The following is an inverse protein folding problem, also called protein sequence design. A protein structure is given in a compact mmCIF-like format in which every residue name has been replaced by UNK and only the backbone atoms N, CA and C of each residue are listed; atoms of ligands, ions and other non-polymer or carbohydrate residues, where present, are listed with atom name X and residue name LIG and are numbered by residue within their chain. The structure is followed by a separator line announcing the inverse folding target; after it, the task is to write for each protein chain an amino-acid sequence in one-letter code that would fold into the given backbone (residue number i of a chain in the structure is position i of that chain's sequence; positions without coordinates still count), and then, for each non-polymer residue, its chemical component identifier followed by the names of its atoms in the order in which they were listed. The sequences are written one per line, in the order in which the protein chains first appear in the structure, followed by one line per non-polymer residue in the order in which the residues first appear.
data_IF_491738946001
#
_entry.id   IF_491738946001
#
_cell.length_a   1.000
_cell.length_b   1.000
_cell.length_c   1.000
_cell.angle_alpha   90.00
_cell.angle_beta   90.00
_cell.angle_gamma   90.00
#
_symmetry.space_group_name_H-M   'P 1'
#
loop_
_entity.id
_entity.type
_entity.pdbx_description
1 polymer ?
#
# COMPACT_ATOMS: atom_id res chain seq x y z
N UNK A 1 19.48 22.33 4.38
CA UNK A 1 20.10 21.51 5.38
C UNK A 1 19.30 20.21 5.18
N UNK A 2 20.28 19.33 4.72
CA UNK A 2 20.33 17.77 4.27
C UNK A 2 19.08 17.19 5.11
N UNK A 3 18.10 16.38 4.71
CA UNK A 3 16.97 16.08 5.98
C UNK A 3 18.08 15.35 6.49
N UNK A 4 18.94 14.16 6.27
CA UNK A 4 19.81 12.96 7.10
C UNK A 4 20.41 14.08 8.18
N UNK A 5 20.66 15.45 8.32
CA UNK A 5 21.36 16.41 9.34
C UNK A 5 19.67 16.87 10.38
N UNK A 6 18.83 17.01 9.43
CA UNK A 6 17.40 17.69 9.69
C UNK A 6 16.45 16.69 10.87
N UNK A 7 16.58 15.52 10.31
CA UNK A 7 15.97 14.69 10.97
C UNK A 7 17.09 13.57 12.03
N UNK A 8 18.19 13.84 11.85
CA UNK A 8 18.76 12.47 12.78
C UNK A 8 18.49 12.49 14.35
N UNK A 9 18.12 11.51 15.00
CA UNK A 9 17.81 11.46 16.13
C UNK A 9 15.96 11.95 16.13
N UNK A 10 15.58 12.08 15.07
CA UNK A 10 13.44 12.76 15.36
C UNK A 10 13.37 11.28 15.85
N UNK A 11 12.02 11.64 17.04
CA UNK A 11 11.25 10.55 17.10
C UNK A 11 10.27 10.97 16.78
N UNK A 12 9.49 9.83 16.42
CA UNK A 12 8.54 9.55 15.63
C UNK A 12 7.80 8.73 16.01
N UNK A 13 5.95 8.73 16.15
CA UNK A 13 5.34 7.32 16.37
C UNK A 13 5.32 6.35 15.18
N UNK A 14 5.07 5.26 15.92
CA UNK A 14 5.49 4.58 14.96
C UNK A 14 5.00 4.29 13.57
N UNK A 15 5.48 3.86 12.52
CA UNK A 15 4.64 3.79 11.50
C UNK A 15 3.49 3.36 11.12
N UNK A 16 2.75 3.25 10.17
CA UNK A 16 1.62 2.55 10.01
C UNK A 16 1.28 2.37 8.21
N UNK A 17 1.39 0.88 8.14
CA UNK A 17 1.43 0.51 6.33
C UNK A 17 -0.27 0.53 6.14
N UNK A 18 -0.59 0.84 5.49
CA UNK A 18 -1.88 0.95 4.95
C UNK A 18 -2.46 0.15 4.09
N UNK A 19 -1.01 -0.56 2.98
CA UNK A 19 -1.18 -1.61 2.49
C UNK A 19 -0.04 -2.64 2.17
N UNK A 20 -0.11 -3.79 2.69
CA UNK A 20 0.87 -5.03 3.03
C UNK A 20 0.20 -6.86 2.20
N UNK A 21 0.82 -7.11 1.48
CA UNK A 21 0.97 -8.55 1.35
C UNK A 21 1.82 -9.06 2.31
N UNK A 22 1.29 -10.27 2.69
CA UNK A 22 2.50 -11.05 3.16
C UNK A 22 2.10 -12.81 3.44
N UNK A 23 1.52 -12.68 1.83
CA UNK A 23 1.51 -13.94 1.63
C UNK A 23 0.65 -15.12 3.04
N UNK A 24 1.39 -16.52 2.48
CA UNK A 24 0.97 -17.12 3.47
C UNK A 24 2.40 -18.32 3.61
N UNK A 25 2.05 -19.73 4.39
CA UNK A 25 3.32 -20.31 4.23
C UNK A 25 4.88 -19.81 4.58
N UNK A 26 5.67 -20.40 4.02
CA UNK A 26 7.44 -20.00 3.81
C UNK A 26 7.26 -18.69 4.11
N UNK A 27 6.73 -18.05 2.58
CA UNK A 27 6.90 -16.38 2.72
C UNK A 27 6.05 -15.69 3.20
N UNK A 28 4.92 -15.98 4.31
CA UNK A 28 5.05 -15.08 5.25
C UNK A 28 6.19 -15.42 6.28
N UNK A 29 6.30 -16.60 6.90
CA UNK A 29 7.76 -16.35 7.94
C UNK A 29 8.81 -15.72 7.65
N UNK A 30 8.68 -15.78 6.31
CA UNK A 30 10.16 -14.72 5.94
C UNK A 30 9.84 -13.38 5.96
N UNK A 31 8.96 -12.80 5.49
CA UNK A 31 8.45 -11.27 5.17
C UNK A 31 7.85 -10.59 6.91
N UNK A 32 6.81 -11.51 7.67
CA UNK A 32 6.33 -10.73 8.55
C UNK A 32 7.18 -10.37 9.53
N UNK A 33 8.58 -11.15 9.98
CA UNK A 33 9.45 -10.00 10.87
C UNK A 33 10.26 -8.94 10.05
N UNK A 34 10.14 -8.94 8.93
CA UNK A 34 10.38 -7.58 8.62
C UNK A 34 9.39 -6.02 8.74
N UNK A 35 8.40 -6.65 8.83
CA UNK A 35 7.57 -5.15 9.07
C UNK A 35 8.37 -4.41 10.25
N UNK A 36 8.64 -4.90 11.11
CA UNK A 36 9.24 -3.97 11.99
C UNK A 36 10.67 -3.19 11.81
N UNK A 37 11.26 -4.13 10.55
CA UNK A 37 12.47 -3.31 10.00
C UNK A 37 11.96 -2.09 9.60
N UNK A 38 11.06 -2.34 9.03
CA UNK A 38 10.46 -0.66 8.17
C UNK A 38 9.76 -0.14 9.05
N UNK A 39 9.83 0.10 10.19
CA UNK A 39 9.55 1.00 11.39
C UNK A 39 7.66 0.92 11.63
N UNK A 40 7.00 0.18 10.99
CA UNK A 40 6.14 -0.34 11.27
C UNK A 40 5.30 -1.28 12.43
N UNK A 41 4.46 -0.57 13.32
CA UNK A 41 3.66 -1.52 14.05
C UNK A 41 2.39 -1.80 13.75
N UNK A 42 1.55 -1.05 13.05
CA UNK A 42 0.67 -1.61 12.39
C UNK A 42 0.47 -1.67 11.06
N UNK A 43 -0.30 -2.87 9.80
CA UNK A 43 -0.85 -2.71 8.97
C UNK A 43 -1.77 -3.36 8.63
N UNK A 44 -2.49 -2.89 7.16
CA UNK A 44 -3.53 -3.76 6.75
C UNK A 44 -3.30 -4.23 6.01
N UNK A 45 -3.75 -5.68 5.83
CA UNK A 45 -3.32 -6.69 5.36
C UNK A 45 -4.43 -6.92 4.20
N UNK A 46 -3.82 -7.33 2.94
CA UNK A 46 -4.75 -7.22 1.58
C UNK A 46 -5.24 -8.90 1.84
N UNK A 47 -6.32 -9.41 0.84
CA UNK A 47 -6.78 -10.57 1.12
C UNK A 47 -7.14 -11.41 0.56
N UNK A 48 -6.10 -11.13 -0.90
CA UNK A 48 -5.32 -12.00 -2.38
C UNK A 48 -4.82 -13.05 -2.25
N UNK A 49 -5.00 -14.19 -1.06
CA UNK A 49 -4.32 -15.39 -1.19
C UNK A 49 -5.04 -16.35 -1.93
N UNK A 50 -4.60 -17.25 -1.71
CA UNK A 50 -4.79 -18.53 -2.87
C UNK A 50 -5.59 -19.69 -2.02
N UNK A 51 -6.70 -19.84 -1.37
CA UNK A 51 -7.85 -18.93 -2.11
C UNK A 51 -7.62 -17.46 -1.64
N UNK A 52 -8.96 -16.62 -2.29
CA UNK A 52 -8.97 -15.47 -1.17
C UNK A 52 -9.59 -15.38 0.09
N UNK A 53 -9.26 -13.98 0.58
CA UNK A 53 -10.47 -14.43 1.93
C UNK A 53 -11.80 -13.50 1.51
N UNK A 54 -12.49 -14.53 1.30
CA UNK A 54 -14.18 -14.00 1.30
C UNK A 54 -14.85 -13.65 2.49
N UNK A 55 -14.34 -14.54 3.21
CA UNK A 55 -15.13 -14.57 4.79
C UNK A 55 -14.63 -14.23 6.13
N UNK A 56 -15.10 -13.55 7.20
CA UNK A 56 -14.54 -13.47 8.74
C UNK A 56 -13.45 -14.24 8.85
N UNK A 57 -14.59 -15.69 9.16
CA UNK A 57 -13.77 -16.19 9.47
C UNK A 57 -12.18 -17.10 8.93
N UNK A 58 -12.34 -16.79 7.59
CA UNK A 58 -11.03 -16.91 7.01
C UNK A 58 -10.01 -15.90 7.77
N UNK A 59 -10.40 -14.83 7.20
CA UNK A 59 -9.73 -13.72 7.74
C UNK A 59 -9.14 -13.78 9.38
N UNK A 60 -9.43 -14.19 9.84
CA UNK A 60 -9.25 -14.63 11.54
C UNK A 60 -8.47 -15.39 11.82
N UNK A 61 -8.62 -16.59 10.99
CA UNK A 61 -7.82 -17.78 11.10
C UNK A 61 -6.38 -17.40 10.31
N UNK A 62 -6.29 -16.47 9.10
CA UNK A 62 -4.96 -15.62 9.07
C UNK A 62 -4.34 -14.78 9.68
N UNK A 63 -5.19 -14.28 10.50
CA UNK A 63 -4.70 -12.96 11.00
C UNK A 63 -3.63 -14.10 12.52
N UNK A 64 -4.46 -15.00 12.90
CA UNK A 64 -3.87 -16.13 14.39
C UNK A 64 -2.64 -16.49 13.48
N UNK A 65 -2.24 -16.78 12.55
CA UNK A 65 -1.00 -17.56 11.59
C UNK A 65 -0.49 -16.40 11.70
N UNK A 66 -0.71 -15.00 11.44
CA UNK A 66 -0.22 -13.67 11.26
C UNK A 66 0.74 -13.83 12.86
N UNK A 67 -0.15 -13.51 14.00
CA UNK A 67 0.15 -13.52 15.12
C UNK A 67 1.06 -14.47 15.63
N UNK A 68 1.42 -15.71 15.20
CA UNK A 68 2.67 -16.62 15.62
C UNK A 68 3.59 -15.97 15.05
N UNK A 69 4.00 -15.57 14.04
CA UNK A 69 5.24 -14.79 13.69
C UNK A 69 5.51 -13.59 14.22
N UNK A 70 4.62 -12.74 14.53
CA UNK A 70 4.72 -11.51 15.30
C UNK A 70 3.28 -10.77 15.80
N UNK A 71 3.24 -11.17 17.23
CA UNK A 71 2.32 -11.04 18.25
C UNK A 71 2.21 -9.45 18.52
N UNK A 72 3.16 -8.72 17.83
CA UNK A 72 3.36 -7.18 18.48
C UNK A 72 3.22 -6.63 17.40
N UNK A 73 2.59 -6.90 16.26
CA UNK A 73 2.07 -6.14 14.86
C UNK A 73 0.09 -6.14 15.40
N UNK A 74 -0.03 -4.71 14.90
CA UNK A 74 -1.22 -4.75 14.77
C UNK A 74 -1.79 -5.34 13.58
N UNK A 75 -2.42 -6.36 13.15
CA UNK A 75 -2.71 -6.66 11.91
C UNK A 75 -4.02 -5.95 11.34
N UNK A 76 -4.78 -5.33 10.75
CA UNK A 76 -5.97 -5.20 10.36
C UNK A 76 -6.13 -5.58 8.74
N UNK A 77 -7.50 -6.71 9.32
CA UNK A 77 -7.33 -7.41 8.23
C UNK A 77 -8.69 -7.04 7.67
N UNK A 78 -9.11 -7.35 6.03
CA UNK A 78 -9.83 -7.30 4.67
C UNK A 78 -10.42 -8.60 4.40
N UNK A 79 -11.50 -8.47 3.78
CA UNK A 79 -12.04 -9.59 2.47
C UNK A 79 -11.85 -8.88 1.40
N UNK A 80 -11.87 -9.96 0.27
CA UNK A 80 -11.92 -9.88 -1.33
C UNK A 80 -13.50 -9.61 -1.27
N UNK A 81 -13.44 -8.67 -2.24
CA UNK A 81 -14.91 -8.18 -2.68
C UNK A 81 -14.34 -9.03 -4.15
N UNK A 82 -15.56 -10.26 -3.80
CA UNK A 82 -16.21 -11.50 -4.38
C UNK A 82 -17.60 -11.69 -4.76
N UNK A 83 -18.11 -12.53 -5.33
CA UNK A 83 -19.96 -12.40 -5.24
C UNK A 83 -20.37 -13.64 -4.47
N UNK A 84 -19.74 -14.00 -3.82
CA UNK A 84 -20.06 -14.60 -2.58
C UNK A 84 -20.27 -13.35 -1.18
N UNK A 85 -19.64 -12.14 -1.40
CA UNK A 85 -19.94 -11.18 -0.21
C UNK A 85 -21.29 -10.56 -0.43
N UNK A 86 -22.18 -11.12 0.41
CA UNK A 86 -23.55 -10.28 0.72
C UNK A 86 -23.50 -8.92 1.69
N UNK A 87 -24.26 -8.12 2.17
CA UNK A 87 -25.05 -7.49 2.88
C UNK A 87 -24.79 -7.88 4.12
N UNK A 88 -25.18 -9.39 4.53
CA UNK A 88 -24.88 -9.99 5.83
C UNK A 88 -23.67 -10.54 6.07
N UNK A 89 -22.54 -10.90 5.19
CA UNK A 89 -21.27 -10.86 5.53
C UNK A 89 -20.50 -9.60 5.49
N UNK A 90 -21.05 -8.71 5.26
CA UNK A 90 -20.40 -7.38 5.61
C UNK A 90 -20.93 -7.01 7.21
N UNK A 91 -22.43 -7.17 7.29
CA UNK A 91 -22.41 -7.06 8.79
C UNK A 91 -20.95 -7.61 9.56
N UNK A 92 -22.01 -8.88 9.67
CA UNK A 92 -20.86 -9.76 10.44
C UNK A 92 -19.68 -9.89 10.51
N UNK A 93 -18.52 -9.32 9.19
CA UNK A 93 -17.46 -9.15 9.11
C UNK A 93 -17.06 -8.10 9.91
N UNK A 94 -17.92 -6.53 9.95
CA UNK A 94 -17.73 -5.55 10.78
C UNK A 94 -17.73 -5.99 12.14
N UNK A 95 -18.83 -6.92 12.83
CA UNK A 95 -18.51 -7.49 14.21
C UNK A 95 -17.68 -7.83 14.65
N UNK A 96 -16.97 -8.42 14.03
CA UNK A 96 -15.59 -9.41 14.09
C UNK A 96 -14.23 -8.53 13.68
N UNK A 97 -14.27 -7.74 13.28
CA UNK A 97 -12.86 -6.53 13.63
C UNK A 97 -12.48 -6.51 12.05
N UNK A 98 -13.24 -7.08 10.91
CA UNK A 98 -12.53 -6.55 9.64
C UNK A 98 -12.67 -5.21 9.41
N UNK A 99 -11.69 -4.32 8.53
CA UNK A 99 -12.13 -3.26 8.82
C UNK A 99 -12.47 -2.46 7.48
N UNK A 100 -12.14 -3.05 6.23
CA UNK A 100 -12.24 -2.87 5.21
C UNK A 100 -12.78 -4.28 4.41
N UNK A 101 -13.00 -3.76 3.00
CA UNK A 101 -12.81 -4.87 1.66
C UNK A 101 -12.32 -4.30 0.39
N UNK A 102 -11.32 -5.13 0.05
CA UNK A 102 -10.42 -4.82 -1.05
C UNK A 102 -11.06 -5.25 -2.58
N UNK A 103 -10.76 -4.53 -3.40
CA UNK A 103 -11.95 -4.50 -5.01
C UNK A 103 -10.43 -5.23 -5.78
N UNK A 104 -10.27 -6.00 -6.81
CA UNK A 104 -9.50 -5.80 -7.50
C UNK A 104 -9.97 -6.44 -8.94
N UNK A 105 -9.87 -5.50 -9.86
CA UNK A 105 -10.24 -5.74 -11.51
C UNK A 105 -9.88 -6.86 -12.17
N UNK A 106 -10.58 -7.97 -12.36
CA UNK A 106 -10.48 -9.26 -12.80
C UNK A 106 -9.30 -9.52 -13.92
N UNK A 107 -8.23 -10.10 -13.60
CA UNK A 107 -7.03 -9.91 -14.37
C UNK A 107 -6.14 -9.26 -14.63
N UNK A 108 -6.19 -8.04 -13.75
CA UNK A 108 -4.58 -6.95 -13.81
C UNK A 108 -3.77 -7.40 -13.06
N UNK A 109 -4.00 -8.61 -12.48
CA UNK A 109 -2.72 -7.92 -10.59
C UNK A 109 -2.73 -9.44 -10.04
N UNK A 110 -1.49 -9.76 -9.46
CA UNK A 110 -1.55 -10.86 -9.12
C UNK A 110 -2.84 -11.27 -7.83
N UNK A 111 -3.22 -12.64 -8.63
CA UNK A 111 -3.91 -13.22 -8.05
C UNK A 111 -6.25 -12.84 -8.14
N UNK A 112 -5.68 -11.86 -8.71
CA UNK A 112 -7.13 -11.29 -9.62
C UNK A 112 -8.00 -11.93 -10.44
N UNK A 113 -8.35 -13.04 -10.59
CA UNK A 113 -8.56 -13.78 -11.71
C UNK A 113 -10.33 -13.84 -11.60
N UNK A 114 -10.45 -13.88 -9.88
CA UNK A 114 -12.15 -13.57 -9.28
C UNK A 114 -12.31 -12.00 -9.26
N UNK A 115 -11.39 -11.44 -10.01
CA UNK A 115 -11.86 -10.02 -9.79
C UNK A 115 -13.26 -9.48 -10.85
N UNK A 116 -13.74 -7.84 -10.56
CA UNK A 116 -14.85 -7.45 -10.54
C UNK A 116 -14.24 -7.05 -11.75
N UNK A 117 -15.89 -6.61 -12.99
CA UNK A 117 -15.67 -6.74 -14.43
C UNK A 117 -16.97 -5.31 -14.06
N UNK A 118 -17.82 -5.51 -13.25
CA UNK A 118 -18.61 -4.35 -13.15
C UNK A 118 -19.12 -3.99 -11.48
N UNK A 119 -19.44 -2.85 -10.77
CA UNK A 119 -19.40 -2.64 -9.83
C UNK A 119 -20.97 -2.82 -9.74
N UNK A 120 -21.85 -2.72 -10.65
CA UNK A 120 -23.33 -2.60 -9.96
C UNK A 120 -23.96 -3.49 -9.62
N UNK A 121 -23.31 -5.09 -9.53
CA UNK A 121 -23.54 -6.24 -8.70
C UNK A 121 -23.56 -6.23 -7.03
N UNK A 122 -22.26 -5.07 -6.71
CA UNK A 122 -21.99 -4.44 -5.70
C UNK A 122 -22.41 -3.70 -4.73
N UNK A 123 -23.61 -2.93 -5.13
CA UNK A 123 -23.97 -1.74 -4.82
C UNK A 123 -24.41 -2.21 -3.62
N UNK A 124 -25.67 -3.72 -3.40
CA UNK A 124 -26.00 -4.00 -1.90
C UNK A 124 -24.63 -4.18 -1.03
N UNK A 125 -24.07 -4.41 -1.37
CA UNK A 125 -22.71 -4.84 -0.47
C UNK A 125 -21.94 -3.67 -0.31
N UNK A 126 -22.27 -2.52 -1.45
CA UNK A 126 -21.51 -0.98 -0.74
C UNK A 126 -22.28 0.06 0.41
N UNK A 127 -23.72 -0.12 0.30
CA UNK A 127 -24.89 0.19 0.91
C UNK A 127 -24.49 -0.04 2.06
N UNK A 128 -24.33 -2.02 2.37
CA UNK A 128 -24.09 -2.46 3.70
C UNK A 128 -22.31 -1.92 4.35
N UNK A 129 -21.60 -1.65 3.15
CA UNK A 129 -20.33 -0.95 3.93
C UNK A 129 -20.64 0.44 4.33
N UNK A 130 -20.96 1.26 4.08
CA UNK A 130 -21.04 2.49 3.69
C UNK A 130 -22.05 2.95 5.37
N UNK A 131 -22.89 2.18 5.71
CA UNK A 131 -24.29 1.74 7.20
C UNK A 131 -22.94 1.34 8.49
N UNK A 132 -21.98 0.19 7.87
CA UNK A 132 -21.68 -0.40 9.26
C UNK A 132 -20.03 0.45 9.18
N UNK A 133 -19.51 1.44 8.53
CA UNK A 133 -18.08 1.82 8.29
C UNK A 133 -16.83 1.13 7.61
N UNK A 134 -17.62 -0.09 7.44
CA UNK A 134 -16.15 -0.92 6.53
C UNK A 134 -16.01 0.12 5.37
N UNK A 135 -14.46 0.39 4.90
CA UNK A 135 -13.92 0.67 3.95
C UNK A 135 -13.80 -0.27 2.83
N UNK A 136 -14.13 0.50 1.51
CA UNK A 136 -13.92 0.04 0.35
C UNK A 136 -11.99 0.55 -0.56
N UNK A 137 -11.29 -0.35 -0.53
CA UNK A 137 -10.50 -0.24 -1.10
C UNK A 137 -10.02 -0.36 -2.55
N UNK A 138 -9.73 0.17 -3.61
CA UNK A 138 -9.78 0.11 -4.95
C UNK A 138 -8.34 0.23 -5.56
N UNK A 139 -8.07 -1.12 -6.17
CA UNK A 139 -6.89 -1.23 -7.17
C UNK A 139 -7.66 -0.89 -8.39
N UNK A 140 -7.29 0.64 -8.43
CA UNK A 140 -7.98 1.65 -9.84
C UNK A 140 -7.86 1.64 -11.28
N UNK A 141 -7.47 0.17 -11.29
CA UNK A 141 -6.94 0.25 -12.93
C UNK A 141 -8.56 -0.36 -13.83
N UNK A 142 -8.42 -0.27 -15.11
CA UNK A 142 -8.98 -1.20 -15.99
C UNK A 142 -8.64 -2.27 -16.40
N UNK A 143 -9.74 -3.16 -16.71
CA UNK A 143 -8.96 -4.18 -17.48
C UNK A 143 -8.26 -4.26 -18.69
N UNK A 144 -7.34 -4.25 -19.12
CA UNK A 144 -6.69 -4.51 -20.58
C UNK A 144 -7.62 -4.58 -21.91
N UNK A 145 -7.78 -3.46 -22.76
CA UNK A 145 -9.21 -3.85 -23.72
C UNK A 145 -8.41 -3.04 -25.02
N UNK A 146 -9.34 -2.94 -26.39
CA UNK A 146 -8.86 -2.60 -27.17
C UNK A 146 -8.36 -1.16 -27.35
N UNK A 147 -8.52 -0.17 -26.05
CA UNK A 147 -8.03 1.37 -25.94
C UNK A 147 -7.42 1.36 -24.60
N UNK A 148 -7.20 0.15 -23.74
CA UNK A 148 -6.56 0.29 -22.48
C UNK A 148 -5.38 -0.58 -22.53
N UNK A 149 -4.20 0.06 -22.07
CA UNK A 149 -3.29 -0.53 -21.63
C UNK A 149 -2.30 -0.23 -19.86
N UNK A 150 -1.57 -1.05 -20.00
CA UNK A 150 -1.07 -0.40 -18.59
C UNK A 150 -0.56 0.87 -18.32
N UNK A 151 -0.58 1.58 -19.44
CA UNK A 151 0.09 2.96 -19.07
C UNK A 151 -1.42 3.97 -18.71
N UNK A 152 -2.51 3.31 -19.59
CA UNK A 152 -3.71 4.59 -19.45
C UNK A 152 -4.94 4.03 -18.50
N UNK A 153 -4.78 2.52 -18.07
CA UNK A 153 -5.48 1.58 -17.01
C UNK A 153 -5.90 1.91 -15.85
N UNK A 154 -5.32 3.35 -15.20
CA UNK A 154 -5.80 4.07 -13.98
C UNK A 154 -6.48 5.18 -14.53
N UNK A 155 -5.62 5.95 -15.09
CA UNK A 155 -6.97 7.16 -15.75
C UNK A 155 -8.24 6.81 -16.36
N UNK A 156 -8.28 5.21 -16.90
CA UNK A 156 -9.70 5.19 -17.53
C UNK A 156 -10.66 4.44 -16.17
N UNK A 157 -9.81 4.39 -14.91
CA UNK A 157 -10.62 4.03 -13.61
C UNK A 157 -11.61 5.11 -13.31
N UNK A 158 -10.67 6.33 -13.63
CA UNK A 158 -10.90 7.54 -12.70
C UNK A 158 -12.80 7.77 -12.57
N UNK A 159 -13.23 8.19 -14.04
CA UNK A 159 -14.46 7.96 -13.54
C UNK A 159 -16.01 7.09 -12.76
N UNK A 160 -15.56 5.85 -12.62
CA UNK A 160 -15.85 4.76 -11.75
C UNK A 160 -15.42 5.20 -10.37
N UNK A 161 -14.24 5.72 -10.16
CA UNK A 161 -14.22 6.17 -8.67
C UNK A 161 -14.90 6.95 -8.56
N UNK A 162 -15.30 8.41 -9.27
CA UNK A 162 -15.83 9.67 -8.97
C UNK A 162 -17.73 9.27 -8.86
N UNK A 163 -18.33 8.14 -9.83
CA UNK A 163 -19.40 7.57 -10.05
C UNK A 163 -19.56 6.45 -8.59
N UNK A 164 -18.71 6.22 -7.90
CA UNK A 164 -19.12 5.36 -6.71
C UNK A 164 -18.86 6.42 -5.69
N UNK A 165 -17.93 7.34 -5.77
CA UNK A 165 -18.49 8.15 -4.33
C UNK A 165 -19.70 9.17 -4.60
N UNK A 166 -20.24 9.24 -5.94
CA UNK A 166 -21.24 10.38 -5.91
C UNK A 166 -22.79 9.35 -5.77
N UNK A 167 -22.66 7.87 -5.77
CA UNK A 167 -23.38 6.92 -5.30
C UNK A 167 -23.52 6.55 -3.95
N UNK A 168 -22.59 6.77 -3.33
CA UNK A 168 -22.28 6.27 -2.13
C UNK A 168 -21.48 7.16 -1.62
N UNK A 169 -22.34 8.53 -0.69
CA UNK A 169 -21.22 9.69 -0.88
C UNK A 169 -20.92 9.39 0.92
N UNK A 170 -21.32 8.60 1.68
CA UNK A 170 -20.76 8.67 3.39
C UNK A 170 -19.51 7.17 3.18
N UNK A 171 -19.63 6.27 1.96
CA UNK A 171 -18.84 4.97 2.10
C UNK A 171 -17.37 5.65 1.71
N UNK A 172 -16.55 4.69 2.89
CA UNK A 172 -14.75 5.72 2.68
C UNK A 172 -14.46 4.69 1.66
N UNK A 173 -13.71 5.61 0.51
CA UNK A 173 -13.08 5.23 -0.24
C UNK A 173 -11.56 5.24 -0.18
N UNK A 174 -10.85 4.47 -0.56
CA UNK A 174 -9.19 4.43 -0.68
C UNK A 174 -9.04 3.85 -2.03
N UNK A 175 -8.44 5.03 -2.89
CA UNK A 175 -7.83 4.97 -4.22
C UNK A 175 -6.54 3.86 -3.46
N UNK A 176 -6.31 3.10 -4.32
CA UNK A 176 -4.79 2.93 -3.60
C UNK A 176 -4.12 2.75 -3.93
N UNK A 177 -2.69 2.74 -3.79
CA UNK A 177 -1.08 3.18 -4.86
C UNK A 177 -1.42 3.94 -5.75
N UNK A 178 -1.75 5.39 -6.41
CA UNK A 178 -2.14 5.71 -7.16
C UNK A 178 -1.25 6.19 -7.86
N UNK A 179 -1.00 6.17 -9.18
CA UNK A 179 0.66 6.25 -10.15
C UNK A 179 0.61 7.25 -11.02
N UNK A 180 -0.68 8.17 -11.45
CA UNK A 180 -1.15 9.03 -12.02
C UNK A 180 -1.07 10.40 -11.38
N UNK A 181 -0.50 11.38 -12.20
CA UNK A 181 -1.47 13.17 -11.49
C UNK A 181 -2.77 12.72 -11.69
N UNK A 182 -3.15 12.75 -12.54
CA UNK A 182 -4.88 12.38 -12.38
C UNK A 182 -5.18 11.66 -11.55
N UNK A 183 -4.95 10.66 -11.38
CA UNK A 183 -5.04 9.97 -10.12
C UNK A 183 -5.01 10.74 -8.78
N UNK A 184 -4.15 11.81 -8.21
CA UNK A 184 -4.52 12.44 -7.30
C UNK A 184 -4.81 13.83 -7.54
N UNK A 185 -4.92 14.25 -8.93
CA UNK A 185 -6.68 15.21 -9.35
C UNK A 185 -7.81 14.44 -8.80
N UNK A 186 -8.31 13.14 -9.28
CA UNK A 186 -9.28 13.11 -9.42
C UNK A 186 -9.83 12.86 -7.53
N UNK A 187 -8.68 11.93 -6.86
CA UNK A 187 -8.89 11.87 -5.06
C UNK A 187 -9.10 13.32 -4.51
N UNK A 188 -8.58 14.21 -5.03
CA UNK A 188 -8.37 15.97 -4.50
C UNK A 188 -10.31 16.04 -4.57
N UNK A 189 -10.73 16.00 -5.88
CA UNK A 189 -11.64 16.39 -6.22
C UNK A 189 -13.12 15.83 -5.64
N UNK A 190 -12.76 14.57 -4.85
CA UNK A 190 -13.68 13.95 -4.30
C UNK A 190 -13.91 14.37 -2.91
N UNK A 191 -15.10 14.39 -2.30
CA UNK A 191 -15.49 14.60 -0.82
C UNK A 191 -14.44 13.75 0.55
N UNK A 192 -14.20 14.64 2.00
CA UNK A 192 -13.78 13.61 2.78
C UNK A 192 -13.27 12.14 2.78
N UNK A 193 -14.34 11.61 2.95
CA UNK A 193 -14.62 10.26 2.98
C UNK A 193 -13.56 9.33 1.58
N UNK A 194 -12.98 10.34 0.86
CA UNK A 194 -12.44 9.71 -0.16
C UNK A 194 -10.99 10.34 -0.25
N UNK A 195 -9.94 9.30 -0.18
CA UNK A 195 -8.41 9.35 0.01
C UNK A 195 -7.89 8.32 -0.63
N UNK A 196 -6.32 8.69 -1.08
CA UNK A 196 -5.57 7.41 -1.75
C UNK A 196 -4.11 7.71 -0.88
N UNK A 197 -3.91 6.01 -1.36
CA UNK A 197 -1.98 5.66 -0.83
C UNK A 197 -1.75 6.10 -2.00
N UNK A 198 -0.25 6.05 -1.36
CA UNK A 198 0.78 6.34 -1.88
C UNK A 198 1.84 5.40 -1.78
N UNK A 199 2.75 4.53 -2.51
CA UNK A 199 3.81 3.60 -2.14
C UNK A 199 5.47 4.00 -1.99
N UNK A 200 6.01 3.47 -1.48
CA UNK A 200 7.55 4.10 -1.61
C UNK A 200 7.94 4.00 -2.62
N UNK A 201 7.80 2.89 -3.67
CA UNK A 201 8.52 2.50 -5.02
C UNK A 201 8.05 3.10 -6.22
N UNK A 202 6.71 3.75 -5.62
CA UNK A 202 5.88 5.18 -6.69
C UNK A 202 6.81 6.64 -6.40
N UNK A 203 7.52 6.73 -5.33
CA UNK A 203 7.88 8.09 -5.52
C UNK A 203 9.41 8.07 -5.59
N UNK A 204 10.18 6.87 -6.35
CA UNK A 204 10.95 6.73 -6.89
C UNK A 204 10.92 6.59 -8.53
N UNK A 205 10.20 5.18 -8.64
CA UNK A 205 9.86 4.32 -10.31
C UNK A 205 9.55 5.68 -11.28
N UNK A 206 9.75 5.55 -12.45
CA UNK A 206 9.15 5.97 -13.99
C UNK A 206 9.24 4.57 -14.64
N UNK A 207 8.38 4.94 -16.13
CA UNK A 207 8.60 3.56 -17.14
C UNK A 207 10.05 3.13 -16.54
N UNK A 208 11.07 4.15 -17.21
CA UNK A 208 12.36 3.35 -17.60
C UNK A 208 13.04 2.78 -16.67
N UNK A 209 12.32 2.70 -14.94
CA UNK A 209 12.94 2.19 -14.22
C UNK A 209 12.46 0.59 -14.23
N UNK A 210 11.32 -0.04 -14.64
CA UNK A 210 11.14 -1.25 -14.58
C UNK A 210 10.91 -1.83 -15.90
N UNK A 211 11.03 -1.27 -17.04
CA UNK A 211 10.93 -1.60 -18.60
C UNK A 211 11.76 -3.10 -18.78
N UNK A 212 12.85 -2.77 -18.25
CA UNK A 212 13.59 -3.90 -18.44
C UNK A 212 14.40 -4.57 -16.78
N UNK A 213 13.88 -3.77 -15.70
CA UNK A 213 14.26 -4.47 -14.36
C UNK A 213 12.99 -5.41 -14.53
N UNK A 214 12.96 -6.10 -13.73
CA UNK A 214 11.69 -7.35 -13.19
C UNK A 214 10.99 -6.78 -11.43
N UNK A 215 12.19 -6.56 -10.91
CA UNK A 215 12.22 -6.35 -9.67
C UNK A 215 11.65 -4.78 -9.05
N UNK A 216 11.67 -3.96 -10.08
CA UNK A 216 10.76 -2.60 -9.85
C UNK A 216 9.23 -2.86 -10.65
N UNK A 217 8.91 -4.17 -11.49
CA UNK A 217 7.73 -4.37 -11.96
C UNK A 217 6.63 -4.31 -11.21
N UNK A 218 5.49 -3.48 -11.07
CA UNK A 218 4.46 -3.90 -10.22
C UNK A 218 2.97 -3.48 -11.12
N UNK A 219 1.94 -3.52 -10.43
CA UNK A 219 0.60 -2.62 -10.78
C UNK A 219 0.10 -2.17 -9.42
N UNK A 220 -0.34 -0.57 -10.12
CA UNK A 220 -0.34 -0.16 -11.42
C UNK A 220 1.40 -0.18 -11.62
N UNK A 221 1.54 0.19 -13.02
CA UNK A 221 2.94 0.30 -13.44
C UNK A 221 3.47 1.74 -13.20
N UNK A 222 4.51 2.06 -12.77
CA UNK A 222 5.28 3.55 -12.69
C UNK A 222 5.06 4.17 -13.92
N UNK A 223 4.80 5.20 -13.78
CA UNK A 223 4.54 6.05 -15.10
C UNK A 223 5.73 6.81 -15.46
N UNK A 224 5.36 8.27 -16.03
CA UNK A 224 6.15 8.76 -16.18
C UNK A 224 6.95 9.93 -15.37
N UNK A 225 8.07 11.23 -15.57
CA UNK A 225 8.38 11.80 -14.44
C UNK A 225 7.71 12.45 -13.94
N UNK A 226 6.63 13.44 -14.65
CA UNK A 226 5.33 14.57 -14.26
C UNK A 226 4.37 13.37 -13.36
N UNK A 227 3.73 12.07 -13.51
CA UNK A 227 3.37 11.48 -12.29
C UNK A 227 4.11 11.11 -11.38
N UNK A 228 5.22 11.01 -10.83
CA UNK A 228 6.18 10.46 -9.76
C UNK A 228 6.04 11.99 -9.28
N UNK A 229 6.23 13.20 -9.87
CA UNK A 229 6.55 14.49 -8.93
C UNK A 229 5.04 14.61 -8.74
N UNK A 230 4.14 14.68 -8.96
CA UNK A 230 2.85 14.63 -8.52
C UNK A 230 2.37 13.81 -7.35
N UNK A 231 3.06 12.52 -7.34
CA UNK A 231 2.87 11.71 -6.17
C UNK A 231 3.77 12.23 -5.21
N UNK A 232 4.91 12.81 -5.26
CA UNK A 232 5.52 13.69 -4.42
C UNK A 232 5.18 14.62 -3.36
N UNK A 233 4.43 15.07 -4.64
CA UNK A 233 4.06 16.77 -3.78
C UNK A 233 2.71 16.41 -3.19
N UNK A 234 1.58 15.02 -3.85
CA UNK A 234 0.53 14.69 -3.09
C UNK A 234 1.25 14.01 -1.43
N UNK A 235 2.20 13.58 -1.53
CA UNK A 235 2.49 12.99 -0.26
C UNK A 235 3.27 13.92 0.61
N UNK A 236 3.54 15.00 0.50
CA UNK A 236 4.17 15.75 0.98
C UNK A 236 2.75 17.45 1.11
N UNK A 237 1.65 17.30 0.97
CA UNK A 237 0.61 18.36 1.24
C UNK A 237 -0.20 18.56 2.50
N UNK A 238 0.13 17.67 3.39
CA UNK A 238 -0.02 17.83 4.38
C UNK A 238 -1.59 17.90 5.25
N UNK A 239 -2.65 17.73 4.16
CA UNK A 239 -3.48 17.65 3.92
C UNK A 239 -4.45 16.34 4.34
N UNK A 240 -3.98 15.37 4.58
CA UNK A 240 -4.35 14.09 4.81
C UNK A 240 -4.93 13.36 3.82
N UNK A 241 -5.07 14.02 2.71
CA UNK A 241 -5.50 12.64 1.70
C UNK A 241 -5.21 11.80 0.99
N UNK A 242 -3.62 11.88 1.53
CA UNK A 242 -2.73 10.76 1.02
C UNK A 242 -2.06 10.48 1.85
N UNK A 243 -1.99 9.00 2.16
CA UNK A 243 -1.40 8.65 3.35
C UNK A 243 -0.34 7.56 2.75
N UNK A 244 0.73 6.98 3.66
CA UNK A 244 1.52 6.02 3.33
C UNK A 244 0.64 4.48 2.86
N UNK A 245 0.70 3.84 1.91
CA UNK A 245 0.15 1.94 1.87
C UNK A 245 1.32 1.68 0.93
N UNK A 246 2.00 0.56 1.39
CA UNK A 246 3.83 -0.13 0.36
C UNK A 246 3.36 -0.37 -0.33
N UNK A 247 2.41 -1.08 -0.50
CA UNK A 247 2.05 -1.95 -1.44
C UNK A 247 2.80 -3.08 -1.63
N UNK A 248 3.78 -3.14 -0.52
CA UNK A 248 5.03 -4.26 -0.52
C UNK A 248 4.47 -5.23 -0.69
N UNK A 249 4.91 -5.96 -1.96
CA UNK A 249 4.23 -7.70 -2.57
C UNK A 249 5.59 -7.93 -2.84
N UNK A 250 5.98 -9.06 -2.00
CA UNK A 250 6.81 -9.80 -2.07
C UNK A 250 6.72 -11.35 -3.29
N UNK A 251 7.28 -11.40 -3.83
CA UNK A 251 7.44 -12.94 -4.52
C UNK A 251 9.23 -13.39 -4.51
N UNK A 252 9.04 -14.74 -4.56
CA UNK A 252 9.91 -15.24 -5.07
C UNK A 252 10.72 -15.03 -6.06
N UNK A 253 12.34 -15.11 -5.93
CA UNK A 253 13.14 -14.79 -7.33
C UNK A 253 12.92 -15.08 -8.49
N UNK A 254 12.38 -16.25 -8.20
CA UNK A 254 12.08 -17.40 -9.34
C UNK A 254 11.16 -16.60 -10.24
N UNK A 255 9.75 -16.42 -9.26
CA UNK A 255 8.66 -15.41 -10.49
C UNK A 255 8.99 -14.33 -10.44
N UNK A 256 9.88 -13.66 -9.93
CA UNK A 256 9.96 -12.25 -10.62
C UNK A 256 11.05 -12.54 -11.85
N UNK A 257 12.17 -13.37 -12.38
CA UNK A 257 12.51 -13.87 -13.55
C UNK A 257 11.90 -14.86 -14.25
N UNK A 258 10.11 -14.68 -14.14
CA UNK A 258 9.38 -15.06 -14.91
C UNK A 258 8.67 -16.44 -14.95
N UNK A 259 9.58 -17.23 -13.77
CA UNK A 259 8.93 -18.45 -13.55
C UNK A 259 8.08 -19.36 -14.12
N UNK A 260 6.73 -20.29 -14.31
CA UNK A 260 6.22 -20.72 -15.15
C UNK A 260 6.29 -20.09 -16.31
N UNK A 261 5.98 -18.73 -16.13
CA UNK A 261 5.00 -17.98 -17.30
C UNK A 261 5.49 -16.35 -17.12
N UNK A 262 4.57 -15.51 -16.72
CA UNK A 262 5.12 -14.07 -16.65
C UNK A 262 5.50 -14.02 -15.67
N UNK A 263 6.36 -12.71 -15.38
CA UNK A 263 6.58 -11.87 -14.32
C UNK A 263 6.08 -11.75 -13.65
N UNK A 264 6.16 -12.10 -12.40
CA UNK A 264 5.06 -11.24 -11.15
C UNK A 264 5.05 -10.35 -11.04
N UNK A 265 4.02 -9.57 -10.80
CA UNK A 265 3.88 -7.78 -10.78
C UNK A 265 4.09 -7.81 -8.68
N UNK A 266 5.10 -6.95 -8.33
CA UNK A 266 4.63 -6.82 -7.03
C UNK A 266 6.66 -6.33 -6.68
N UNK A 267 6.89 -4.92 -5.74
CA UNK A 267 7.96 -4.74 -5.77
C UNK A 267 7.95 -4.86 -4.14
N UNK A 268 8.98 -5.63 -3.05
CA UNK A 268 9.29 -5.75 -1.69
C UNK A 268 10.05 -4.54 -1.04
N UNK A 269 8.84 -3.61 -0.54
CA UNK A 269 9.73 -2.79 0.29
C UNK A 269 9.30 -2.81 2.03
N UNK A 270 8.73 -3.68 2.37
CA UNK A 270 8.25 -3.16 4.01
C UNK A 270 9.43 -3.59 4.79
N UNK A 271 10.95 -4.39 4.22
CA UNK A 271 12.16 -4.48 5.47
C UNK A 271 12.31 -2.84 5.82
N UNK A 272 11.93 -1.91 4.69
CA UNK A 272 12.93 -0.39 4.45
C UNK A 272 11.78 1.08 4.14
N UNK A 273 10.28 0.06 4.47
CA UNK A 273 9.73 1.04 3.69
C UNK A 273 9.22 2.52 4.51
N UNK A 274 9.81 2.54 5.80
CA UNK A 274 9.89 4.39 6.17
C UNK A 274 11.07 4.76 5.82
N UNK A 275 12.11 4.07 5.71
CA UNK A 275 13.54 4.10 5.36
C UNK A 275 13.40 4.97 3.73
N UNK A 276 12.97 4.32 2.85
CA UNK A 276 12.51 4.15 1.28
C UNK A 276 11.48 5.58 1.49
N UNK A 277 11.08 5.86 1.92
CA UNK A 277 10.27 7.27 2.08
C UNK A 277 10.73 8.44 2.27
N UNK A 278 11.73 8.21 3.38
CA UNK A 278 12.77 9.72 3.46
C UNK A 278 13.44 9.72 2.47
N UNK A 279 14.31 8.57 1.54
CA UNK A 279 15.26 8.78 1.19
C UNK A 279 14.65 9.26 -0.63
N UNK A 280 13.41 8.67 -0.85
CA UNK A 280 12.83 9.28 -1.60
C UNK A 280 12.31 10.73 -1.48
N UNK A 281 11.87 11.06 -0.45
CA UNK A 281 12.28 13.33 -0.18
C UNK A 281 13.03 13.56 -0.26
N UNK A 282 14.87 12.92 -0.45
CA UNK A 282 16.13 13.39 -0.37
C UNK A 282 16.51 13.25 -1.95
N UNK A 283 15.94 12.10 -2.78
CA UNK A 283 16.19 11.90 -4.06
C UNK A 283 15.19 13.12 -4.88
N UNK A 284 13.92 13.22 -4.59
CA UNK A 284 12.85 14.31 -5.38
C UNK A 284 13.76 16.09 -4.83
N UNK A 285 14.31 16.45 -3.83
CA UNK A 285 15.15 17.54 -3.25
C UNK A 285 16.07 17.95 -4.26
N UNK A 286 16.86 16.08 -4.58
CA UNK A 286 18.27 16.79 -5.53
C UNK A 286 17.45 16.75 -7.20
N UNK A 287 16.35 16.55 -7.29
CA UNK A 287 15.69 16.91 -8.89
C UNK A 287 14.75 18.07 -8.74
N UNK A 288 14.91 19.00 -7.65
CA UNK A 288 14.40 19.83 -7.62
C UNK A 288 12.19 20.00 -7.41
N UNK A 289 12.16 19.07 -7.45
CA UNK A 289 10.94 18.88 -7.06
C UNK A 289 10.22 19.92 -6.18
N UNK A 290 10.85 19.39 -4.64
CA UNK A 290 10.44 20.30 -3.57
C UNK A 290 11.97 20.77 -3.08
N UNK A 291 11.82 21.17 -1.94
CA UNK A 291 12.79 21.86 -0.78
C UNK A 291 12.94 21.21 -0.01
N UNK A 292 14.31 21.48 1.23
CA UNK A 292 13.97 21.08 2.30
C UNK A 292 12.94 21.09 3.30
N UNK A 293 12.67 22.67 2.91
CA UNK A 293 11.55 23.48 3.78
C UNK A 293 10.21 22.41 3.84
N UNK A 294 9.88 21.96 2.53
CA UNK A 294 8.29 21.48 2.08
C UNK A 294 8.35 20.16 2.47
N UNK A 295 10.05 19.36 3.37
CA UNK A 295 9.36 18.14 4.40
C UNK A 295 9.15 18.44 6.05
N UNK A 296 8.44 18.43 6.56
CA UNK A 296 8.37 18.86 7.97
C UNK A 296 8.33 17.27 8.68
N UNK A 297 8.86 17.74 10.17
CA UNK A 297 8.29 16.44 11.05
C UNK A 297 7.12 16.07 11.32
N UNK A 298 6.13 17.08 10.77
CA UNK A 298 4.34 16.90 11.10
C UNK A 298 3.94 16.30 9.47
N UNK A 299 4.43 16.65 8.73
CA UNK A 299 4.42 15.81 7.51
C UNK A 299 4.79 14.43 7.59
N UNK A 300 5.65 13.87 7.85
CA UNK A 300 6.59 12.43 8.42
C UNK A 300 5.70 11.78 9.01
N UNK A 301 5.00 12.15 9.90
CA UNK A 301 4.69 11.87 11.15
C UNK A 301 3.01 11.47 10.78
N UNK A 302 2.53 12.38 9.77
CA UNK A 302 0.89 12.28 9.37
C UNK A 302 1.18 11.24 8.08
N UNK A 303 2.24 11.17 7.08
CA UNK A 303 1.97 10.80 6.13
C UNK A 303 2.28 9.07 6.32
N UNK A 304 3.38 9.01 7.18
CA UNK A 304 3.91 7.72 7.79
C UNK A 304 2.65 6.77 8.63
N UNK A 305 1.82 7.09 9.01
CA UNK A 305 1.17 6.75 9.79
C UNK A 305 -0.27 7.66 9.90
N UNK A 306 -0.29 8.79 10.78
CA UNK A 306 -0.66 9.70 11.08
C UNK A 306 -2.32 9.89 9.96
N UNK A 307 -2.03 9.92 9.54
CA UNK A 307 -3.21 10.43 8.25
C UNK A 307 -4.08 9.21 8.16
N UNK A 308 -4.01 8.34 7.50
CA UNK A 308 -4.14 6.59 7.63
C UNK A 308 -4.90 6.12 8.66
N UNK A 309 -4.01 6.71 10.45
CA UNK A 309 -4.82 6.09 11.59
C UNK A 309 -6.07 6.76 12.04
N UNK A 310 -5.97 8.68 11.66
CA UNK A 310 -7.20 9.31 11.49
C UNK A 310 -8.57 8.55 10.54
N UNK A 311 -8.04 8.18 9.14
CA UNK A 311 -8.76 8.11 8.44
C UNK A 311 -9.83 6.35 8.92
N UNK A 312 -8.63 5.66 9.05
CA UNK A 312 -9.52 4.40 9.48
C UNK A 312 -10.00 4.19 10.93
N UNK A 313 -10.14 5.35 11.86
CA UNK A 313 -10.42 5.35 13.11
C UNK A 313 -9.67 4.61 14.05
N UNK A 314 -8.28 4.43 13.70
CA UNK A 314 -7.36 3.53 14.89
C UNK A 314 -6.78 4.47 15.54
N UNK A 315 -6.72 4.14 16.77
CA UNK A 315 -6.10 4.51 17.90
C UNK A 315 -4.94 3.55 17.92
N UNK A 316 -3.36 4.17 17.84
CA UNK A 316 -2.09 3.20 18.44
C UNK A 316 -2.43 3.41 19.96
N UNK A 317 -2.42 2.30 20.70
CA UNK A 317 -2.57 2.27 22.40
C UNK A 317 -0.99 1.67 22.67
N UNK A 318 0.13 1.36 21.84
CA UNK A 318 1.26 0.80 21.89
C UNK A 318 2.19 2.34 22.59
N UNK A 319 1.96 3.76 22.13
CA UNK A 319 2.78 4.39 22.35
C UNK A 319 4.36 4.00 22.03
N UNK A 320 4.64 3.06 21.06
CA UNK A 320 5.54 2.90 20.39
C UNK A 320 6.59 4.21 19.50
N UNK A 321 7.44 4.05 19.53
CA UNK A 321 7.95 5.58 18.70
C UNK A 321 9.21 4.79 17.55
N UNK A 322 9.82 5.33 16.75
CA UNK A 322 11.01 5.19 15.83
C UNK A 322 11.58 6.21 15.99
N UNK A 323 13.06 5.77 16.29
CA UNK A 323 14.05 7.29 16.00
C UNK A 323 14.74 7.10 15.07
N UNK A 324 14.87 8.21 13.96
CA UNK A 324 15.62 8.00 12.90
C UNK A 324 17.18 8.24 13.05
N UNK A 325 17.85 7.58 12.21
CA UNK A 325 19.42 7.42 12.54
C UNK A 325 19.62 8.12 10.79
N UNK A 326 21.22 8.45 10.81
CA UNK A 326 21.32 9.30 9.43
C UNK A 326 22.01 7.79 8.94
N UNK A 327 21.64 7.49 7.72
CA UNK A 327 22.23 6.25 7.19
C UNK A 327 23.71 5.97 6.95
N UNK A 328 23.09 5.18 7.95
CA UNK A 328 24.60 3.77 7.91
C UNK A 328 24.67 2.57 7.74
N UNK A 329 23.57 2.31 7.03
CA UNK A 329 23.13 0.96 6.64
C UNK A 329 22.91 0.81 5.15
N UNK A 330 23.20 -0.22 4.53
CA UNK A 330 22.41 -0.36 2.94
C UNK A 330 21.48 -1.60 3.40
N UNK A 331 20.69 -1.29 2.13
CA UNK A 331 19.47 -2.01 2.30
C UNK A 331 20.21 -3.70 1.87
N UNK A 332 19.72 -4.64 2.59
CA UNK A 332 19.89 -6.46 2.22
C UNK A 332 20.15 -6.53 0.89
N UNK A 333 21.03 -7.56 0.49
CA UNK A 333 20.68 -7.93 -0.93
C UNK A 333 19.19 -9.37 -1.23
N UNK A 334 18.78 -9.64 -0.05
CA UNK A 334 17.78 -10.36 -0.43
C UNK A 334 17.50 -10.99 0.98
N UNK A 335 15.91 -11.67 1.46
CA UNK A 335 15.71 -12.14 2.45
C UNK A 335 15.20 -13.94 2.48
N UNK A 336 15.85 -14.55 2.74
CA UNK A 336 16.20 -15.83 3.06
C UNK A 336 15.04 -16.85 3.78
N UNK A 337 14.29 -17.40 3.49
CA UNK A 337 13.49 -18.42 4.71
C UNK A 337 13.13 -19.81 4.06
N UNK A 338 12.88 -21.08 4.61
CA UNK A 338 11.75 -22.00 4.25
C UNK A 338 12.22 -22.32 2.20
N UNK A 339 13.49 -21.90 2.33
CA UNK A 339 13.41 -22.15 0.74
C UNK A 339 13.08 -20.93 -0.59
N UNK A 340 12.87 -19.87 0.26
CA UNK A 340 11.84 -18.56 -0.46
C UNK A 340 13.13 -17.64 -0.44
N UNK A 341 13.78 -17.38 -1.45
CA UNK A 341 14.11 -15.68 -1.76
C UNK A 341 13.20 -14.54 -2.06
N UNK A 342 13.35 -13.25 -1.59
CA UNK A 342 13.00 -12.52 -1.97
C UNK A 342 13.93 -11.28 -1.96
N UNK A 343 14.13 -10.44 -2.88
CA UNK A 343 14.87 -9.29 -3.43
C UNK A 343 14.16 -7.93 -3.15
N UNK A 344 14.43 -6.88 -1.95
CA UNK A 344 13.85 -6.23 -1.63
C UNK A 344 14.33 -4.98 -2.63
N UNK A 345 13.35 -4.11 -2.75
CA UNK A 345 13.64 -2.60 -3.44
C UNK A 345 14.63 -1.91 -2.85
N UNK A 346 15.39 -1.27 -4.68
CA UNK A 346 17.32 -0.74 -4.03
C UNK A 346 18.09 -1.65 -2.95
N UNK A 347 18.02 -2.86 -3.09
CA UNK A 347 19.15 -3.97 -2.54
C UNK A 347 20.50 -3.20 -2.59
N UNK A 348 21.42 -3.57 -2.24
CA UNK A 348 22.63 -2.84 -1.98
C UNK A 348 23.33 -1.36 -1.66
N UNK A 349 21.57 -0.45 -1.76
CA UNK A 349 22.12 1.15 -1.60
C UNK A 349 22.09 0.81 -0.17
N UNK A 350 22.47 2.96 -0.03
CA UNK A 350 22.10 3.06 1.15
C UNK A 350 20.79 3.84 1.61
N UNK A 351 20.95 3.53 2.28
CA UNK A 351 19.32 4.18 3.36
C UNK A 351 19.56 4.61 4.77
N UNK A 352 18.64 5.25 5.37
CA UNK A 352 18.38 5.44 6.87
C UNK A 352 18.49 4.07 7.14
N UNK A 353 18.47 4.32 8.90
CA UNK A 353 18.39 3.50 9.84
C UNK A 353 17.38 3.83 11.15
N UNK A 354 16.65 2.97 11.54
CA UNK A 354 15.69 3.19 12.19
C UNK A 354 15.93 2.49 13.83
N UNK A 355 15.79 3.13 15.07
CA UNK A 355 15.80 2.69 15.98
C UNK A 355 14.10 2.47 16.49
N UNK A 356 14.15 1.50 17.73
CA UNK A 356 12.29 1.17 18.60
C UNK A 356 12.77 1.69 19.78
N UNK A 357 11.57 2.56 20.07
CA UNK A 357 12.05 2.99 21.49
C UNK A 357 10.54 3.00 22.62
#
# INVERSE_FOLDING_TARGET
MPLSAKFNGLELPASADFHVHLRDGAMMKTVVPTIRAGGCNTVYVMPNLIPPLTSASDALAYKARLREQDPSINYLMTLYLHESISPAVVKGARAQGIVGIKSYPAGVTTNSSSGVLSYEPFYPVFTAMEQCGLVLNLHGECPSGKDITILNAESNFLPTLKSLHAKFPKLKIVLEHCTTKDAVEAVRECGPNVVGTITAHHLYLIVDDWADNPFSYCKPVAKNPSDREALIKAALDGTGKFFMGSDSAPHDISAKKGGTGKTAAGVFTQPYVTQLVLGAFEEAIKREVVTEADVTAEILEGFLGGYGRKFYGITDSSNEKIVLVKGAEAVQESFKGDGVEVIPFRKGQSTWSIQWK
#
